data_IF_128831400852
#
_entry.id   IF_128831400852
#
_cell.length_a   1.000
_cell.length_b   1.000
_cell.length_c   1.000
_cell.angle_alpha   90.00
_cell.angle_beta   90.00
_cell.angle_gamma   90.00
#
_symmetry.space_group_name_H-M   'P 1'
#
loop_
_entity.id
_entity.type
_entity.pdbx_description
1 polymer ?
#
# COMPACT_ATOMS: atom_id res chain seq x y z
N UNK A 1 14.26 8.14 14.90
CA UNK A 1 15.25 7.97 13.30
C UNK A 1 16.10 8.82 13.19
N UNK A 2 17.04 8.89 12.21
CA UNK A 2 17.60 10.36 11.62
C UNK A 2 17.79 9.96 9.99
N UNK A 3 17.73 10.89 9.35
CA UNK A 3 17.96 10.73 7.84
C UNK A 3 19.37 11.52 8.03
N UNK A 4 20.11 9.99 6.97
CA UNK A 4 21.45 10.77 7.04
C UNK A 4 21.92 10.30 5.42
N UNK A 5 22.85 11.17 4.77
CA UNK A 5 23.50 11.06 3.60
C UNK A 5 25.17 10.32 3.99
N UNK A 6 25.42 9.73 2.89
CA UNK A 6 26.71 9.05 2.90
C UNK A 6 26.96 8.99 1.54
N UNK A 7 28.38 10.06 1.33
CA UNK A 7 29.41 9.58 0.12
C UNK A 7 29.44 8.40 -0.78
N UNK A 8 29.39 7.95 -2.09
CA UNK A 8 29.70 7.05 -2.29
C UNK A 8 31.18 6.74 -2.87
N UNK A 9 31.92 7.83 -3.28
CA UNK A 9 33.19 7.86 -3.58
C UNK A 9 34.32 8.12 -2.50
N UNK A 10 33.79 7.29 -1.51
CA UNK A 10 35.20 7.51 -0.44
C UNK A 10 34.76 6.39 0.38
N UNK A 11 35.52 5.04 0.59
CA UNK A 11 35.41 4.08 1.55
C UNK A 11 35.28 4.55 2.59
N UNK A 12 35.84 5.64 3.32
CA UNK A 12 36.05 5.80 4.85
C UNK A 12 35.00 7.04 5.31
N UNK A 13 33.94 7.13 5.16
CA UNK A 13 33.13 8.25 6.05
C UNK A 13 32.20 7.61 6.65
N UNK A 14 32.27 8.43 8.18
CA UNK A 14 30.94 8.39 8.18
C UNK A 14 29.33 9.07 7.93
N UNK A 15 28.09 8.15 8.42
CA UNK A 15 27.09 8.86 7.04
C UNK A 15 26.94 10.57 8.00
N UNK A 16 26.94 11.36 7.13
CA UNK A 16 26.21 12.56 7.92
C UNK A 16 24.75 12.77 8.12
N UNK A 17 24.56 13.33 9.38
CA UNK A 17 23.08 13.17 9.70
C UNK A 17 22.61 14.17 9.47
N UNK A 18 21.60 14.26 8.12
CA UNK A 18 20.85 15.48 7.99
C UNK A 18 20.03 16.12 8.60
N UNK A 19 18.57 14.97 9.56
CA UNK A 19 17.82 15.69 10.05
C UNK A 19 17.95 14.39 11.52
N UNK A 20 17.24 14.73 12.37
CA UNK A 20 16.99 13.94 13.62
C UNK A 20 15.27 13.87 13.93
N UNK A 21 14.21 12.86 13.36
CA UNK A 21 12.63 13.11 13.93
C UNK A 21 12.96 13.11 15.33
N UNK A 22 11.78 12.69 15.49
CA UNK A 22 11.04 13.22 17.20
C UNK A 22 11.26 11.44 17.36
N UNK A 23 11.00 10.74 16.54
CA UNK A 23 10.84 9.36 17.23
C UNK A 23 11.11 8.43 15.42
N UNK A 24 9.94 8.50 14.52
CA UNK A 24 10.31 8.11 13.19
C UNK A 24 10.37 8.40 12.13
N UNK A 25 11.29 8.02 11.15
CA UNK A 25 11.36 8.77 9.59
C UNK A 25 11.50 7.64 8.33
N UNK A 26 10.63 8.03 7.63
CA UNK A 26 10.91 7.22 6.47
C UNK A 26 10.64 7.52 4.85
N UNK A 27 10.58 6.57 3.74
CA UNK A 27 10.73 7.07 2.71
C UNK A 27 11.11 8.53 2.38
N UNK A 28 12.54 8.98 2.83
CA UNK A 28 13.18 9.80 2.05
C UNK A 28 13.22 9.74 0.52
N UNK A 29 12.57 11.27 -0.41
CA UNK A 29 12.50 11.40 -1.56
C UNK A 29 13.30 12.45 -2.44
N UNK A 30 14.19 12.32 -2.75
CA UNK A 30 14.90 13.48 -3.45
C UNK A 30 14.28 14.03 -4.79
N UNK A 31 13.73 15.12 -4.71
CA UNK A 31 13.68 16.14 -6.23
C UNK A 31 14.20 15.69 -7.12
N UNK A 32 14.00 15.31 -8.27
CA UNK A 32 14.29 15.36 -9.67
C UNK A 32 15.62 16.23 -10.19
N UNK A 33 15.62 17.40 -9.87
CA UNK A 33 16.77 18.13 -9.97
C UNK A 33 17.73 18.57 -8.51
N UNK A 34 17.18 17.36 -7.55
CA UNK A 34 18.40 17.49 -6.44
C UNK A 34 18.04 18.55 -5.28
N UNK A 35 17.31 19.09 -5.39
CA UNK A 35 17.07 20.51 -4.88
C UNK A 35 16.45 20.48 -3.40
N UNK A 36 15.60 19.39 -3.72
CA UNK A 36 14.35 19.51 -2.19
C UNK A 36 14.63 17.62 -2.00
N UNK A 37 14.38 17.45 -0.30
CA UNK A 37 14.31 16.31 0.26
C UNK A 37 12.46 16.50 0.56
N UNK A 38 11.87 15.10 0.65
CA UNK A 38 10.45 15.12 1.31
C UNK A 38 10.86 13.55 1.93
N UNK A 39 10.29 13.71 2.76
CA UNK A 39 10.17 12.70 3.60
C UNK A 39 8.85 12.66 4.58
N UNK A 40 8.50 11.19 5.20
CA UNK A 40 6.99 10.85 6.12
C UNK A 40 8.24 10.71 7.27
N UNK A 41 7.14 11.34 8.47
CA UNK A 41 7.78 10.91 9.94
C UNK A 41 6.38 10.36 10.82
N UNK A 42 6.35 10.37 11.78
CA UNK A 42 5.46 9.87 12.89
C UNK A 42 6.04 9.83 14.38
N UNK A 43 5.26 10.12 15.60
CA UNK A 43 5.27 10.02 16.28
C UNK A 43 4.66 9.03 17.32
N UNK A 44 4.82 8.28 18.45
CA UNK A 44 4.23 7.82 19.65
C UNK A 44 3.15 8.48 20.40
N UNK A 45 2.30 8.07 20.50
CA UNK A 45 1.58 6.91 20.45
C UNK A 45 0.95 6.37 18.99
N UNK A 46 1.00 7.11 17.89
CA UNK A 46 1.00 6.85 16.82
C UNK A 46 1.53 5.85 15.98
N UNK A 47 0.70 4.93 15.17
CA UNK A 47 1.33 4.59 14.18
C UNK A 47 1.43 4.85 12.91
N UNK A 48 2.25 4.84 11.96
CA UNK A 48 2.14 5.53 10.55
C UNK A 48 1.16 5.60 9.43
N UNK A 49 0.15 4.14 9.70
CA UNK A 49 -0.99 4.32 9.48
C UNK A 49 -2.31 5.05 10.13
N UNK A 50 -1.91 5.53 11.61
CA UNK A 50 -2.88 6.16 11.73
C UNK A 50 -3.03 7.78 12.19
N UNK A 51 -1.36 8.42 12.18
CA UNK A 51 -1.19 9.76 11.90
C UNK A 51 0.54 9.83 11.52
N UNK A 52 0.38 11.03 10.62
CA UNK A 52 1.75 11.39 10.15
C UNK A 52 2.37 12.59 9.21
N UNK A 53 3.30 12.91 9.35
CA UNK A 53 3.35 14.37 8.43
C UNK A 53 4.25 14.01 7.21
N UNK A 54 4.10 14.15 6.11
CA UNK A 54 5.09 14.47 4.73
C UNK A 54 5.72 16.08 5.14
N UNK A 55 7.00 15.65 5.87
CA UNK A 55 7.68 16.46 5.59
C UNK A 55 9.17 16.81 4.20
N UNK A 56 8.74 18.48 3.97
CA UNK A 56 10.09 18.87 3.06
C UNK A 56 10.69 19.95 3.95
N UNK A 57 11.79 19.98 2.71
CA UNK A 57 13.24 21.16 2.96
C UNK A 57 13.89 21.00 1.37
N UNK A 58 14.57 22.04 1.46
CA UNK A 58 15.10 22.37 0.40
C UNK A 58 16.66 21.88 0.94
N UNK A 59 17.41 21.17 -0.18
CA UNK A 59 18.63 20.67 -0.03
C UNK A 59 19.99 21.64 -0.33
N UNK A 60 21.07 22.37 0.33
CA UNK A 60 21.89 23.10 0.03
C UNK A 60 22.85 22.89 -1.01
N UNK A 61 23.81 23.12 -1.19
CA UNK A 61 24.61 22.73 -2.08
C UNK A 61 25.58 21.93 -1.36
N UNK A 62 26.20 22.34 0.15
CA UNK A 62 26.62 21.49 1.23
C UNK A 62 25.76 20.10 1.49
N UNK A 63 24.95 20.41 0.93
CA UNK A 63 23.98 18.97 1.54
C UNK A 63 23.30 18.85 2.71
N UNK A 64 23.19 19.88 3.36
CA UNK A 64 22.09 20.61 4.48
C UNK A 64 20.95 20.81 4.11
N UNK A 65 19.75 20.26 5.07
CA UNK A 65 18.57 20.79 4.94
C UNK A 65 18.15 22.06 5.56
N UNK A 66 17.36 22.91 4.39
CA UNK A 66 17.10 24.15 5.08
C UNK A 66 15.78 24.30 5.09
N UNK A 67 14.87 24.94 6.11
CA UNK A 67 13.32 25.30 5.79
C UNK A 67 13.01 24.22 6.15
N UNK A 68 12.79 23.73 6.92
CA UNK A 68 12.27 22.23 7.23
C UNK A 68 10.84 22.46 7.61
N UNK A 69 9.54 22.02 6.68
CA UNK A 69 8.54 22.58 7.29
C UNK A 69 7.42 20.81 6.70
N UNK A 70 6.32 20.96 7.10
CA UNK A 70 5.11 19.92 7.07
C UNK A 70 4.37 20.81 5.75
N UNK A 71 4.30 19.66 5.07
CA UNK A 71 3.43 19.85 3.59
C UNK A 71 1.96 19.63 3.91
N UNK A 72 1.61 18.42 4.17
CA UNK A 72 0.22 17.77 4.95
C UNK A 72 0.38 16.64 5.97
N UNK A 73 -0.26 16.08 5.89
CA UNK A 73 -0.67 15.02 7.32
C UNK A 73 -1.05 15.67 9.05
N UNK A 74 -0.81 14.83 9.58
CA UNK A 74 -1.32 15.24 11.02
C UNK A 74 -0.31 14.71 12.13
N UNK A 75 -0.16 15.30 13.42
CA UNK A 75 0.47 15.02 14.51
C UNK A 75 -0.50 13.60 15.30
N UNK A 76 -0.36 12.72 16.16
CA UNK A 76 -1.09 12.19 16.78
C UNK A 76 -2.69 13.23 17.71
N UNK A 77 -2.39 14.51 18.18
CA UNK A 77 -2.98 15.08 19.03
C UNK A 77 -4.19 16.45 18.05
N UNK A 78 -3.58 15.89 16.94
CA UNK A 78 -4.58 16.49 15.91
C UNK A 78 -6.10 16.34 16.02
N UNK A 79 -7.14 17.55 15.81
CA UNK A 79 -8.83 16.79 16.19
C UNK A 79 -8.70 15.60 15.12
N UNK A 80 -8.61 15.92 13.99
CA UNK A 80 -8.46 15.23 12.75
C UNK A 80 -6.92 14.49 12.35
N UNK A 81 -7.13 13.14 12.46
CA UNK A 81 -5.66 12.65 12.66
C UNK A 81 -5.50 12.25 10.86
N UNK A 82 -4.06 12.13 10.10
CA UNK A 82 -4.37 11.74 8.93
C UNK A 82 -2.79 11.36 8.72
N UNK A 83 -2.78 10.33 7.96
CA UNK A 83 -2.00 9.49 7.53
C UNK A 83 -1.48 10.11 6.07
N UNK A 84 -0.12 9.76 5.81
CA UNK A 84 0.51 10.01 4.99
C UNK A 84 1.60 8.84 4.22
N UNK A 85 1.49 8.65 2.97
CA UNK A 85 2.26 7.21 2.73
C UNK A 85 3.52 7.88 0.86
N UNK A 86 4.16 7.13 1.10
CA UNK A 86 5.40 7.57 -0.33
C UNK A 86 4.83 8.91 -0.83
N UNK A 87 6.04 9.87 -0.76
CA UNK A 87 5.92 10.84 -1.48
C UNK A 87 6.73 10.61 -2.91
N UNK A 88 6.10 11.08 -4.19
CA UNK A 88 7.24 10.67 -5.32
C UNK A 88 7.56 12.25 -6.23
N UNK A 89 8.31 12.32 -6.54
CA UNK A 89 8.50 13.42 -7.23
C UNK A 89 8.35 13.13 -8.95
N UNK A 90 7.26 14.37 -9.50
CA UNK A 90 7.65 14.18 -10.88
C UNK A 90 8.34 15.29 -11.53
N UNK A 91 8.43 14.59 -12.62
CA UNK A 91 10.07 15.79 -13.68
C UNK A 91 9.64 17.40 -13.57
N UNK A 92 8.32 17.50 -13.56
CA UNK A 92 7.74 19.05 -13.11
C UNK A 92 8.38 19.82 -11.90
N UNK A 93 8.36 19.16 -11.07
CA UNK A 93 8.73 19.62 -10.15
C UNK A 93 7.49 19.26 -8.66
N UNK A 94 6.77 18.39 -9.45
CA UNK A 94 5.42 18.58 -8.49
C UNK A 94 5.49 16.86 -7.42
N UNK A 95 4.94 17.30 -6.53
CA UNK A 95 5.38 15.99 -5.33
C UNK A 95 3.55 15.41 -4.95
N UNK A 96 3.44 14.04 -5.56
CA UNK A 96 2.55 13.48 -4.83
C UNK A 96 2.77 12.35 -4.02
N UNK A 97 1.43 12.26 -3.12
CA UNK A 97 1.59 11.66 -1.78
C UNK A 97 0.03 10.74 -1.59
N UNK A 98 0.09 9.57 -1.14
CA UNK A 98 -1.33 9.11 -0.97
C UNK A 98 -1.33 9.54 0.34
N UNK A 99 -2.54 10.27 0.90
CA UNK A 99 -2.82 10.74 2.13
C UNK A 99 -4.72 10.37 2.43
N UNK A 100 -4.87 9.77 3.26
CA UNK A 100 -6.67 9.40 4.09
C UNK A 100 -7.55 10.79 4.26
N UNK A 101 -7.24 11.81 4.33
CA UNK A 101 -8.18 12.70 4.76
C UNK A 101 -9.67 12.18 4.18
N UNK A 102 -9.88 11.70 2.86
CA UNK A 102 -11.09 11.39 2.55
C UNK A 102 -11.87 10.36 3.01
N UNK A 103 -11.08 9.60 4.12
CA UNK A 103 -11.65 8.51 4.19
C UNK A 103 -10.93 7.01 4.01
N UNK A 104 -9.93 7.29 2.64
CA UNK A 104 -9.64 6.39 1.93
C UNK A 104 -8.01 7.11 1.54
N UNK A 105 -6.94 6.19 1.44
CA UNK A 105 -5.53 6.37 1.19
C UNK A 105 -5.92 6.95 0.01
N UNK A 106 -5.91 8.34 -0.45
CA UNK A 106 -6.11 8.91 -2.25
C UNK A 106 -4.37 9.58 -2.41
N UNK A 107 -4.18 9.58 -3.87
CA UNK A 107 -3.18 10.05 -4.72
C UNK A 107 -3.59 11.42 -4.45
N UNK A 108 -2.72 12.88 -3.57
CA UNK A 108 -2.56 14.40 -3.35
C UNK A 108 -1.70 15.05 -4.48
N UNK A 109 -1.53 15.96 -5.04
CA UNK A 109 -0.94 16.85 -5.76
C UNK A 109 -0.44 18.32 -5.48
N UNK A 110 0.94 18.18 -5.39
CA UNK A 110 0.96 19.60 -5.28
C UNK A 110 2.54 19.81 -6.51
N UNK A 111 2.02 21.21 -7.04
CA UNK A 111 2.68 21.82 -8.13
C UNK A 111 4.11 22.29 -7.72
N UNK A 112 4.26 23.10 -6.85
CA UNK A 112 5.42 23.61 -6.12
C UNK A 112 5.35 23.12 -4.57
N UNK A 113 5.83 22.88 -4.30
CA UNK A 113 6.12 22.39 -2.82
C UNK A 113 7.17 23.63 -2.13
N UNK A 114 7.95 23.78 -3.15
CA UNK A 114 8.81 25.13 -2.83
C UNK A 114 8.37 26.17 -2.84
N UNK A 115 6.88 26.92 -3.19
CA UNK A 115 6.33 27.88 -2.53
C UNK A 115 5.38 28.13 -1.26
N UNK A 116 5.31 28.92 -1.38
CA UNK A 116 4.28 29.37 0.21
C UNK A 116 2.99 29.32 -0.72
N UNK A 117 2.02 28.45 0.02
CA UNK A 117 0.52 28.96 0.28
C UNK A 117 -0.16 27.76 -1.48
N UNK A 118 0.95 26.65 -1.82
CA UNK A 118 0.59 26.22 -2.87
C UNK A 118 -0.45 24.80 -2.55
N UNK A 119 -1.96 25.16 -3.35
CA UNK A 119 -2.88 23.95 -2.66
C UNK A 119 -2.78 22.56 -3.40
N UNK A 120 -2.75 21.65 -2.47
CA UNK A 120 -3.13 20.35 -3.41
C UNK A 120 -4.12 20.47 -3.79
N UNK A 121 -3.83 20.03 -5.04
CA UNK A 121 -4.90 19.13 -5.95
C UNK A 121 -5.36 17.30 -5.53
N UNK A 122 -6.51 17.10 -5.90
CA UNK A 122 -7.01 15.53 -5.60
C UNK A 122 -7.35 15.38 -6.77
N UNK A 123 -6.80 14.95 -7.88
CA UNK A 123 -7.19 14.93 -9.28
C UNK A 123 -8.07 12.81 -9.33
N UNK A 124 -7.60 12.46 -8.37
CA UNK A 124 -7.84 10.75 -8.35
C UNK A 124 -8.65 10.62 -7.48
N UNK A 125 -9.86 10.86 -6.86
CA UNK A 125 -10.92 10.60 -6.16
C UNK A 125 -11.20 9.24 -6.57
N UNK A 126 -11.36 8.15 -5.05
CA UNK A 126 -11.51 6.80 -5.33
C UNK A 126 -12.19 6.92 -4.57
N UNK A 127 -12.96 5.65 -4.44
CA UNK A 127 -13.60 4.82 -2.70
C UNK A 127 -12.17 3.35 -2.95
N UNK A 128 -11.17 3.81 -3.11
CA UNK A 128 -10.11 2.58 -2.90
C UNK A 128 -8.92 3.33 -2.11
N UNK A 129 -7.94 2.00 -1.94
CA UNK A 129 -6.96 2.63 -1.45
C UNK A 129 -5.59 2.58 -2.39
N UNK A 130 -4.99 3.50 -1.84
CA UNK A 130 -3.98 3.77 -2.59
C UNK A 130 -2.05 3.94 -2.16
N UNK A 131 -2.07 3.13 -1.04
CA UNK A 131 -1.77 2.89 -0.01
C UNK A 131 -1.71 1.68 0.68
N UNK A 132 -0.79 1.29 1.31
CA UNK A 132 -1.04 -0.16 2.51
C UNK A 132 -0.10 0.76 4.04
N UNK A 133 -0.61 -0.05 5.03
CA UNK A 133 0.25 0.22 6.60
C UNK A 133 1.70 -0.24 5.78
N UNK A 134 2.24 1.18 6.78
CA UNK A 134 4.32 1.27 6.40
C UNK A 134 4.33 -0.09 7.47
N UNK A 135 4.24 -1.25 7.43
CA UNK A 135 4.78 -2.15 8.51
C UNK A 135 6.69 -2.11 8.41
N UNK A 136 7.03 -2.02 7.18
CA UNK A 136 8.60 -1.42 6.80
C UNK A 136 8.85 -0.87 6.02
N UNK A 137 9.85 -0.12 5.67
CA UNK A 137 10.69 0.85 5.01
C UNK A 137 10.56 0.70 3.51
N UNK A 138 10.56 1.15 2.32
CA UNK A 138 10.58 0.15 1.26
C UNK A 138 9.22 -0.45 1.26
N UNK A 139 8.25 -0.33 1.36
CA UNK A 139 6.85 -0.34 0.67
C UNK A 139 6.42 0.08 -0.31
N UNK A 140 6.12 -0.14 -1.48
CA UNK A 140 5.42 0.97 -2.52
C UNK A 140 4.52 0.54 -3.69
N UNK A 141 3.71 1.15 -3.43
CA UNK A 141 2.29 1.41 -4.25
C UNK A 141 2.24 2.54 -5.15
N UNK A 142 3.05 3.32 -5.35
CA UNK A 142 2.72 4.40 -6.65
C UNK A 142 4.52 4.26 -6.84
N UNK A 143 4.24 4.64 -8.34
CA UNK A 143 5.23 5.35 -9.35
C UNK A 143 5.26 5.64 -10.52
N UNK A 144 6.74 6.43 -10.81
CA UNK A 144 6.43 7.28 -12.19
C UNK A 144 7.16 6.57 -13.09
N UNK A 145 6.96 6.27 -14.36
CA UNK A 145 7.49 5.29 -15.22
C UNK A 145 8.37 6.39 -16.46
N UNK A 146 8.18 7.98 -16.18
CA UNK A 146 8.83 8.56 -17.04
C UNK A 146 8.11 9.25 -17.74
N UNK A 147 6.73 9.12 -18.23
CA UNK A 147 5.79 9.75 -18.48
C UNK A 147 4.41 9.97 -17.67
N UNK A 148 3.82 9.12 -17.03
CA UNK A 148 2.77 8.84 -16.03
C UNK A 148 3.18 8.50 -14.67
N UNK A 149 2.30 8.49 -14.29
CA UNK A 149 2.14 7.88 -12.92
C UNK A 149 1.19 6.98 -12.96
N UNK A 150 1.90 5.42 -11.99
CA UNK A 150 1.40 4.29 -11.76
C UNK A 150 1.08 3.86 -10.38
N UNK A 151 -0.14 3.53 -10.31
CA UNK A 151 -0.63 2.82 -8.81
C UNK A 151 -1.27 1.89 -8.49
N UNK A 152 -0.90 0.96 -7.66
CA UNK A 152 -1.44 -0.13 -6.62
C UNK A 152 -2.46 0.25 -6.40
N UNK A 153 -3.51 0.37 -6.75
CA UNK A 153 -5.34 0.38 -6.17
C UNK A 153 -5.89 -0.93 -5.65
N UNK A 154 -6.01 -0.64 -4.34
CA UNK A 154 -6.96 -1.79 -3.65
C UNK A 154 -8.51 -1.56 -3.13
N UNK A 155 -9.02 -2.09 -4.32
CA UNK A 155 -10.80 -1.72 -3.79
C UNK A 155 -11.57 -3.53 -3.30
N UNK A 156 -12.00 -3.16 -1.99
CA UNK A 156 -12.58 -4.70 -1.37
C UNK A 156 -11.59 -5.49 -1.58
N UNK A 157 -10.58 -5.41 -1.06
CA UNK A 157 -9.71 -6.35 -0.97
C UNK A 157 -8.75 -6.67 -2.10
N UNK A 158 -9.12 -6.31 -3.35
CA UNK A 158 -8.58 -6.83 -4.30
C UNK A 158 -7.61 -5.47 -5.00
N UNK A 159 -6.49 -5.64 -5.34
CA UNK A 159 -5.09 -5.14 -6.01
C UNK A 159 -5.65 -4.90 -7.34
N UNK A 160 -5.74 -4.01 -8.10
CA UNK A 160 -5.03 -3.53 -9.79
C UNK A 160 -4.59 -2.37 -9.82
N UNK A 161 -3.53 -2.68 -10.96
CA UNK A 161 -2.29 -1.54 -11.23
C UNK A 161 -3.29 -0.88 -12.11
N UNK A 162 -3.47 0.70 -12.21
CA UNK A 162 -3.74 1.43 -12.78
C UNK A 162 -2.60 2.52 -13.46
N UNK A 163 -2.60 3.04 -14.19
CA UNK A 163 -2.22 4.66 -15.07
C UNK A 163 -3.02 5.62 -14.32
N UNK A 164 -2.50 6.80 -14.53
CA UNK A 164 -3.26 7.95 -13.78
C UNK A 164 -2.68 9.23 -14.42
N UNK A 165 -3.71 9.65 -15.46
CA UNK A 165 -3.13 11.09 -16.30
C UNK A 165 -3.85 12.36 -15.56
N UNK A 166 -2.68 13.32 -15.74
CA UNK A 166 -2.35 14.48 -15.38
C UNK A 166 -3.98 15.41 -15.50
N UNK A 167 -5.05 14.87 -16.17
CA UNK A 167 -6.35 14.96 -16.70
C UNK A 167 -7.05 14.67 -15.62
N UNK A 168 -6.83 13.58 -14.77
CA UNK A 168 -7.97 13.44 -13.50
C UNK A 168 -8.40 11.84 -14.28
N UNK A 169 -8.00 11.48 -15.26
CA UNK A 169 -8.67 10.24 -15.94
C UNK A 169 -7.95 8.81 -15.66
N UNK A 170 -8.18 7.77 -15.43
CA UNK A 170 -7.45 6.40 -14.84
C UNK A 170 -7.37 5.53 -15.55
N UNK A 171 -6.68 4.71 -16.30
CA UNK A 171 -6.92 3.16 -16.56
C UNK A 171 -6.21 1.96 -16.44
N UNK A 172 -6.75 1.11 -16.46
CA UNK A 172 -6.14 -0.06 -15.93
C UNK A 172 -5.56 -0.71 -17.22
N UNK A 173 -4.07 -1.13 -15.82
CA UNK A 173 -2.69 -1.38 -17.22
C UNK A 173 -3.08 -3.25 -17.11
N UNK A 174 -3.10 -3.56 -18.29
CA UNK A 174 -3.73 -5.50 -18.86
C UNK A 174 -2.39 -5.86 -18.32
N UNK A 175 -3.55 -7.07 -16.81
CA UNK A 175 -2.30 -8.00 -16.35
C UNK A 175 -3.10 -8.64 -15.39
N UNK A 176 -2.78 -10.18 -15.62
CA UNK A 176 -4.00 -10.97 -14.70
C UNK A 176 -3.81 -10.70 -13.11
N UNK A 177 -3.25 -10.30 -12.40
CA UNK A 177 -2.88 -10.33 -11.08
C UNK A 177 -3.53 -9.05 -10.09
N UNK A 178 -3.92 -9.65 -9.03
CA UNK A 178 -5.28 -9.40 -8.10
C UNK A 178 -4.79 -9.08 -6.92
N UNK A 179 -3.60 -9.30 -6.65
CA UNK A 179 -2.29 -9.46 -5.28
C UNK A 179 -1.01 -8.65 -5.75
N UNK A 180 -1.02 -7.37 -5.53
CA UNK A 180 0.20 -6.60 -6.40
C UNK A 180 0.88 -5.82 -4.93
N UNK A 181 2.36 -5.57 -4.68
CA UNK A 181 2.87 -5.12 -3.79
C UNK A 181 4.72 -4.85 -4.43
N UNK A 182 5.11 -3.72 -3.48
CA UNK A 182 6.61 -3.18 -4.02
C UNK A 182 6.55 -2.79 -5.37
N UNK A 183 6.05 -2.03 -6.23
CA UNK A 183 5.96 -1.37 -7.57
C UNK A 183 6.82 -0.46 -7.53
N UNK A 184 7.47 -0.26 -8.74
CA UNK A 184 8.59 0.17 -9.44
C UNK A 184 8.62 0.92 -10.77
N UNK A 185 8.81 1.88 -11.09
CA UNK A 185 8.88 2.34 -12.52
C UNK A 185 9.45 3.00 -12.93
N UNK A 186 10.38 3.20 -13.82
CA UNK A 186 11.65 4.02 -14.61
C UNK A 186 11.12 3.71 -16.13
N UNK A 187 11.11 4.41 -17.18
CA UNK A 187 11.58 4.44 -19.36
C UNK A 187 10.47 3.47 -19.72
N UNK A 188 9.32 3.41 -19.22
CA UNK A 188 8.30 3.30 -19.92
C UNK A 188 8.15 1.30 -19.27
N UNK A 189 8.65 0.98 -18.36
CA UNK A 189 8.08 0.22 -17.88
C UNK A 189 8.41 -0.05 -16.32
N UNK A 190 7.65 -1.18 -15.77
CA UNK A 190 7.31 -1.17 -14.14
C UNK A 190 7.85 -2.64 -14.15
N UNK A 191 7.94 -2.78 -12.64
CA UNK A 191 7.94 -4.21 -11.91
C UNK A 191 7.45 -4.43 -10.86
N UNK A 192 7.06 -5.71 -10.49
CA UNK A 192 6.25 -5.50 -8.85
C UNK A 192 5.99 -6.88 -8.59
N UNK A 193 6.06 -7.22 -7.23
CA UNK A 193 5.94 -8.97 -6.48
C UNK A 193 4.11 -8.96 -7.26
N UNK A 194 3.97 -9.70 -7.73
CA UNK A 194 2.35 -10.33 -8.42
C UNK A 194 2.04 -11.66 -7.81
N UNK A 195 1.06 -12.01 -7.02
CA UNK A 195 0.13 -12.75 -7.22
C UNK A 195 -0.95 -13.43 -7.66
N UNK A 196 -1.94 -13.79 -7.98
CA UNK A 196 -3.31 -14.32 -7.88
C UNK A 196 -3.79 -15.34 -7.26
N UNK A 197 -5.29 -15.46 -6.91
CA UNK A 197 -5.66 -16.94 -6.64
C UNK A 197 -5.21 -17.93 -7.24
N UNK A 198 -4.63 -18.17 -8.53
CA UNK A 198 -4.40 -19.32 -9.36
C UNK A 198 -3.06 -19.23 -9.70
N UNK A 199 -2.17 -17.84 -9.40
CA UNK A 199 -0.94 -18.05 -9.66
C UNK A 199 0.01 -17.52 -8.59
N UNK A 200 0.82 -18.39 -8.13
CA UNK A 200 1.80 -18.09 -6.90
C UNK A 200 2.84 -16.81 -7.19
N UNK A 201 2.95 -15.97 -6.00
CA UNK A 201 3.88 -14.68 -5.84
C UNK A 201 4.87 -14.89 -6.79
N UNK A 202 5.20 -13.99 -7.41
CA UNK A 202 6.17 -13.71 -8.37
C UNK A 202 6.71 -12.07 -8.99
N UNK A 203 7.87 -11.93 -9.70
CA UNK A 203 8.51 -10.81 -10.40
C UNK A 203 7.40 -10.46 -11.47
N UNK A 204 6.57 -9.66 -11.29
CA UNK A 204 5.86 -9.26 -12.78
C UNK A 204 6.58 -7.79 -12.98
N UNK A 205 7.16 -8.18 -14.01
CA UNK A 205 7.75 -7.18 -15.61
C UNK A 205 6.81 -6.69 -16.39
N UNK A 206 6.89 -5.64 -16.37
CA UNK A 206 5.67 -4.79 -17.36
C UNK A 206 6.04 -3.73 -18.20
N UNK A 207 5.85 -3.90 -19.59
CA UNK A 207 6.29 -3.49 -20.55
C UNK A 207 5.59 -2.49 -20.96
N UNK A 208 5.05 -1.02 -20.51
CA UNK A 208 4.11 -0.28 -20.46
C UNK A 208 3.91 0.28 -21.93
N UNK A 209 4.54 0.61 -23.21
CA UNK A 209 4.77 0.59 -23.56
C UNK A 209 3.80 0.07 -25.14
N UNK A 210 4.65 -1.46 -24.76
CA UNK A 210 3.95 -2.77 -25.77
C UNK A 210 2.65 -3.21 -25.25
N UNK A 211 2.59 -2.56 -23.84
CA UNK A 211 0.75 -3.02 -22.88
C UNK A 211 0.86 -4.84 -22.86
N UNK A 212 2.69 -5.27 -22.64
CA UNK A 212 3.17 -6.89 -22.63
C UNK A 212 3.60 -6.50 -21.05
N UNK A 213 3.00 -8.55 -20.74
CA UNK A 213 3.97 -8.09 -19.27
C UNK A 213 4.62 -9.67 -19.53
N UNK A 214 5.39 -10.07 -18.16
CA UNK A 214 6.23 -11.11 -17.73
C UNK A 214 6.19 -11.47 -16.56
N UNK A 215 5.88 -12.63 -15.71
CA UNK A 215 5.94 -13.12 -14.37
C UNK A 215 6.83 -14.18 -14.17
N UNK A 216 7.61 -13.81 -13.50
CA UNK A 216 8.82 -14.79 -13.03
C UNK A 216 8.52 -14.88 -11.39
N UNK A 217 7.80 -16.82 -11.55
CA UNK A 217 7.58 -17.36 -10.07
C UNK A 217 8.85 -17.14 -9.29
N UNK A 218 8.40 -17.02 -8.08
CA UNK A 218 9.13 -17.31 -7.02
C UNK A 218 9.57 -18.88 -6.72
N UNK A 219 9.21 -19.51 -7.42
CA UNK A 219 9.12 -20.95 -6.95
C UNK A 219 8.44 -21.91 -7.78
N UNK A 220 8.26 -22.99 -7.70
CA UNK A 220 8.01 -23.99 -8.84
C UNK A 220 6.37 -24.46 -8.56
N UNK A 221 5.59 -24.37 -9.32
CA UNK A 221 4.14 -24.99 -9.08
C UNK A 221 3.84 -26.42 -8.10
N UNK A 222 3.18 -26.09 -7.79
CA UNK A 222 3.75 -27.28 -6.25
C UNK A 222 2.21 -28.55 -6.57
N UNK A 223 0.95 -27.53 -6.96
CA UNK A 223 -0.39 -27.82 -7.35
C UNK A 223 -1.01 -28.05 -8.97
N UNK A 224 -1.78 -28.93 -9.67
CA UNK A 224 -2.65 -28.56 -10.77
C UNK A 224 -3.13 -27.42 -10.49
N UNK A 225 -3.75 -26.32 -11.94
CA UNK A 225 -4.29 -25.43 -11.47
C UNK A 225 -5.77 -25.72 -11.31
N UNK A 226 -5.93 -26.79 -11.72
CA UNK A 226 -7.41 -27.18 -11.77
C UNK A 226 -7.64 -27.64 -10.17
N UNK A 227 -6.90 -27.93 -9.49
CA UNK A 227 -6.96 -28.45 -7.89
C UNK A 227 -7.23 -27.38 -7.11
N UNK A 228 -7.07 -25.88 -7.05
CA UNK A 228 -6.96 -24.81 -7.03
C UNK A 228 -8.27 -24.55 -6.29
N UNK A 229 -9.03 -23.68 -5.00
CA UNK A 229 -9.70 -23.50 -4.56
C UNK A 229 -10.26 -21.95 -5.05
N UNK A 230 -10.57 -21.27 -6.10
CA UNK A 230 -10.75 -19.82 -6.04
C UNK A 230 -11.51 -19.28 -4.77
N UNK A 231 -10.77 -17.95 -4.37
CA UNK A 231 -11.06 -17.44 -3.67
C UNK A 231 -12.99 -16.41 -4.01
N UNK A 232 -13.99 -16.71 -2.87
CA UNK A 232 -14.67 -15.66 -3.30
C UNK A 232 -15.94 -14.86 -2.70
N UNK A 233 -15.81 -13.58 -2.76
CA UNK A 233 -15.60 -12.51 -1.27
C UNK A 233 -17.29 -12.71 -1.26
N UNK A 234 -17.06 -12.53 0.14
CA UNK A 234 -17.93 -12.42 1.28
C UNK A 234 -18.25 -11.20 1.80
N UNK A 235 -19.81 -11.52 1.54
CA UNK A 235 -20.13 -10.12 2.72
C UNK A 235 -21.14 -10.28 3.68
N UNK A 236 -20.76 -10.13 5.40
CA UNK A 236 -21.51 -10.51 6.46
C UNK A 236 -21.95 -9.48 7.29
N UNK A 237 -22.85 -9.36 8.05
CA UNK A 237 -23.15 -8.50 8.93
C UNK A 237 -22.38 -9.16 10.17
N UNK A 238 -21.09 -8.38 10.67
CA UNK A 238 -20.21 -9.01 11.72
C UNK A 238 -20.79 -8.03 13.14
N UNK A 239 -19.78 -7.75 13.75
CA UNK A 239 -19.93 -6.73 15.05
C UNK A 239 -20.30 -5.42 14.97
N UNK A 240 -20.96 -5.44 16.00
CA UNK A 240 -21.87 -4.12 15.88
C UNK A 240 -23.21 -3.99 14.36
N UNK A 241 -23.50 -5.26 14.09
CA UNK A 241 -24.17 -4.84 13.12
C UNK A 241 -23.68 -4.03 11.65
N UNK A 242 -22.14 -4.47 12.02
CA UNK A 242 -21.48 -3.58 10.11
C UNK A 242 -21.08 -4.37 9.67
N UNK A 243 -21.05 -4.39 8.15
CA UNK A 243 -20.83 -5.19 7.18
C UNK A 243 -19.18 -5.56 7.68
N UNK A 244 -18.97 -6.61 6.95
CA UNK A 244 -17.05 -7.77 7.69
C UNK A 244 -16.99 -8.18 6.26
N UNK A 245 -16.10 -8.00 5.28
CA UNK A 245 -15.55 -8.87 4.49
C UNK A 245 -14.89 -10.22 4.84
N UNK A 246 -14.99 -11.07 4.03
CA UNK A 246 -14.04 -12.14 3.90
C UNK A 246 -13.59 -13.00 2.40
N UNK A 247 -12.66 -13.53 2.49
CA UNK A 247 -12.56 -14.42 1.32
C UNK A 247 -12.81 -16.02 1.75
N UNK A 248 -14.23 -16.39 0.83
CA UNK A 248 -14.24 -17.90 1.09
C UNK A 248 -13.66 -18.78 0.39
N UNK A 249 -12.78 -19.64 0.24
CA UNK A 249 -12.42 -20.72 -0.38
C UNK A 249 -12.81 -22.15 -0.34
N UNK A 250 -14.51 -22.70 -1.04
CA UNK A 250 -15.06 -23.96 -1.16
C UNK A 250 -13.73 -24.96 -1.23
N UNK A 251 -13.84 -25.89 -0.77
CA UNK A 251 -13.54 -27.61 -0.73
C UNK A 251 -13.34 -27.44 -2.16
N UNK A 252 -12.04 -28.26 -2.24
CA UNK A 252 -11.76 -28.68 -3.88
C UNK A 252 -12.95 -29.88 -4.15
N UNK A 253 -13.01 -29.99 -5.53
CA UNK A 253 -13.87 -31.39 -5.73
C UNK A 253 -15.71 -31.10 -5.76
N UNK A 254 -16.01 -32.58 -5.35
CA UNK A 254 -17.68 -31.97 -5.26
C UNK A 254 -17.73 -31.30 -3.83
N UNK A 255 -18.59 -30.54 -3.60
CA UNK A 255 -18.93 -30.16 -2.69
C UNK A 255 -19.63 -30.54 -2.03
N UNK A 256 -19.28 -31.08 -0.62
CA UNK A 256 -20.38 -31.58 0.29
C UNK A 256 -20.85 -29.61 1.14
N UNK A 257 -22.49 -29.87 0.92
CA UNK A 257 -22.96 -28.88 1.67
C UNK A 257 -22.63 -29.09 3.45
N UNK A 258 -22.05 -29.66 4.14
CA UNK A 258 -21.79 -30.56 5.01
C UNK A 258 -20.42 -30.25 5.20
N UNK A 259 -19.56 -29.77 4.45
CA UNK A 259 -18.04 -29.65 4.38
C UNK A 259 -17.58 -29.17 5.76
N UNK A 260 -16.36 -29.44 6.54
CA UNK A 260 -16.08 -28.21 7.77
C UNK A 260 -15.47 -27.00 7.12
N UNK A 261 -15.81 -26.23 8.10
CA UNK A 261 -15.17 -24.88 7.89
C UNK A 261 -14.18 -24.83 9.12
N UNK A 262 -13.24 -24.00 8.30
CA UNK A 262 -11.89 -23.44 8.94
C UNK A 262 -11.99 -22.02 9.14
N UNK A 263 -11.95 -21.41 10.01
CA UNK A 263 -11.87 -19.97 10.04
C UNK A 263 -10.66 -19.25 10.11
N UNK A 264 -10.28 -18.35 9.54
CA UNK A 264 -8.86 -18.17 9.63
C UNK A 264 -9.13 -16.39 9.85
N UNK A 265 -8.39 -16.03 10.54
CA UNK A 265 -7.75 -14.24 10.18
C UNK A 265 -6.26 -14.16 10.38
N UNK A 266 -6.48 -12.51 9.92
CA UNK A 266 -5.03 -12.52 9.61
C UNK A 266 -4.26 -11.91 10.89
N UNK A 267 -2.88 -11.93 10.96
CA UNK A 267 -2.00 -11.04 12.08
C UNK A 267 -1.58 -9.66 11.36
N UNK A 268 -1.10 -9.09 12.59
CA UNK A 268 -1.00 -7.52 12.28
C UNK A 268 -1.58 -6.52 13.55
N UNK A 269 -2.81 -6.42 13.63
CA UNK A 269 -4.27 -6.10 12.93
C UNK A 269 -4.02 -5.27 11.64
N UNK A 270 -3.60 -4.18 11.64
CA UNK A 270 -3.84 -3.21 10.36
C UNK A 270 -2.83 -4.21 9.35
N UNK A 271 -3.68 -4.70 8.98
CA UNK A 271 -3.16 -5.58 7.68
C UNK A 271 -4.70 -5.89 7.09
N UNK A 272 -4.61 -6.87 5.78
CA UNK A 272 -5.35 -7.43 4.89
C UNK A 272 -5.31 -9.21 4.96
N UNK A 273 -6.24 -9.73 5.12
CA UNK A 273 -6.43 -11.00 4.56
C UNK A 273 -6.31 -10.78 2.73
N UNK A 274 -5.07 -11.47 2.18
CA UNK A 274 -4.40 -11.04 0.98
C UNK A 274 -5.55 -12.40 0.28
N UNK A 275 -5.59 -12.03 -1.39
CA UNK A 275 -6.24 -12.88 -1.91
C UNK A 275 -5.15 -13.60 -2.86
N UNK A 276 -4.01 -13.54 -2.65
CA UNK A 276 -3.41 -14.31 -3.91
C UNK A 276 -2.67 -15.48 -3.06
N UNK A 277 -2.24 -16.83 -4.08
CA UNK A 277 -2.29 -17.89 -4.41
C UNK A 277 -1.42 -18.36 -2.85
N UNK A 278 -2.30 -19.18 -1.51
CA UNK A 278 -2.27 -19.53 -0.43
C UNK A 278 -2.26 -20.98 -0.35
N UNK A 279 -0.93 -21.51 -0.05
CA UNK A 279 -1.02 -22.77 -0.36
C UNK A 279 -1.23 -23.36 1.16
N UNK A 280 -1.37 -23.16 1.88
CA UNK A 280 -1.85 -23.08 3.48
C UNK A 280 -3.29 -23.49 3.46
N UNK A 281 -4.29 -22.66 2.80
CA UNK A 281 -6.09 -22.70 2.55
C UNK A 281 -5.94 -23.63 1.68
N UNK A 282 -5.35 -23.54 0.05
CA UNK A 282 -4.95 -24.73 -0.65
C UNK A 282 -4.94 -26.30 0.05
N UNK A 283 -4.23 -26.39 0.76
CA UNK A 283 -4.17 -27.41 1.97
C UNK A 283 -5.45 -28.02 2.79
N UNK A 284 -6.08 -27.31 3.17
CA UNK A 284 -7.21 -27.67 3.77
C UNK A 284 -8.35 -27.64 2.72
N UNK A 285 -8.45 -27.15 1.65
CA UNK A 285 -9.37 -27.31 1.00
C UNK A 285 -9.11 -28.37 -0.08
N UNK A 286 -8.31 -28.49 -0.52
CA UNK A 286 -7.87 -30.24 -1.27
C UNK A 286 -8.32 -31.58 -0.26
N UNK A 287 -8.58 -30.82 0.69
CA UNK A 287 -8.93 -32.09 2.24
C UNK A 287 -10.47 -32.52 2.68
N UNK A 288 -11.53 -31.31 1.86
CA UNK A 288 -12.68 -30.97 1.75
C UNK A 288 -12.91 -30.72 2.66
N UNK A 289 -12.61 -29.51 2.96
CA UNK A 289 -12.98 -28.37 4.24
C UNK A 289 -12.82 -27.05 3.69
N UNK A 290 -13.94 -26.20 3.73
CA UNK A 290 -14.21 -24.87 3.36
C UNK A 290 -13.27 -24.04 4.07
N UNK A 291 -12.82 -23.00 3.66
CA UNK A 291 -11.84 -21.85 4.00
C UNK A 291 -12.34 -20.43 4.15
N UNK A 292 -12.35 -19.61 5.44
CA UNK A 292 -13.18 -18.35 5.39
C UNK A 292 -11.68 -17.50 5.80
N UNK A 293 -10.97 -16.86 5.10
CA UNK A 293 -10.27 -16.10 5.57
C UNK A 293 -10.69 -14.48 6.23
N UNK A 294 -11.09 -14.30 6.98
CA UNK A 294 -12.09 -12.78 7.69
C UNK A 294 -10.64 -11.44 7.47
N UNK A 295 -11.43 -10.59 7.33
CA UNK A 295 -10.87 -9.12 7.08
C UNK A 295 -11.47 -8.59 8.30
N UNK A 296 -11.88 -8.77 9.23
CA UNK A 296 -12.18 -8.62 10.68
C UNK A 296 -12.45 -7.14 10.62
N UNK A 297 -12.89 -6.17 11.33
CA UNK A 297 -13.27 -4.89 11.82
C UNK A 297 -11.70 -4.25 12.43
N UNK A 298 -10.82 -3.56 11.77
CA UNK A 298 -9.19 -3.08 11.76
C UNK A 298 -8.36 -3.59 10.54
N UNK A 299 -9.09 -4.13 9.58
CA UNK A 299 -8.52 -4.29 8.28
C UNK A 299 -8.29 -3.49 7.23
N UNK A 300 -7.20 -3.38 6.64
CA UNK A 300 -7.11 -2.22 5.68
C UNK A 300 -7.83 -2.85 3.98
N UNK A 301 -7.67 -1.82 3.49
CA UNK A 301 -8.16 -2.09 2.11
C UNK A 301 -10.10 -1.40 1.83
N UNK A 302 -10.23 -1.47 3.08
CA UNK A 302 -11.97 -0.91 3.37
C UNK A 302 -11.95 0.76 3.68
N UNK A 303 -10.91 1.66 3.13
CA UNK A 303 -10.71 2.64 3.65
C UNK A 303 -10.89 2.69 5.72
N UNK A 304 -10.61 4.13 6.10
CA UNK A 304 -10.01 4.44 7.39
C UNK A 304 -11.35 4.01 8.45
N UNK A 305 -12.49 4.24 8.01
CA UNK A 305 -13.50 3.75 9.11
C UNK A 305 -13.41 2.67 9.51
N UNK A 306 -13.15 1.45 8.45
CA UNK A 306 -13.14 0.21 8.74
C UNK A 306 -11.83 -0.03 9.31
N UNK A 307 -10.78 0.65 9.27
CA UNK A 307 -9.46 0.39 9.53
C UNK A 307 -9.66 0.56 11.38
N UNK A 308 -10.41 1.32 11.30
CA UNK A 308 -10.33 2.23 12.80
C UNK A 308 -11.40 1.38 13.57
N UNK A 309 -12.29 0.52 12.94
CA UNK A 309 -13.49 -0.49 13.78
C UNK A 309 -12.80 -0.91 15.41
N UNK A 310 -11.43 -1.33 15.30
CA UNK A 310 -10.53 -2.04 16.07
C UNK A 310 -9.82 -1.48 17.24
N UNK A 311 -9.68 0.15 16.83
CA UNK A 311 -9.36 1.24 18.20
C UNK A 311 -10.37 1.30 19.40
N UNK A 312 -9.33 0.38 20.36
CA UNK A 312 -9.77 0.22 22.08
C UNK A 312 -10.94 -1.00 21.94
N UNK A 313 -11.17 -2.04 21.01
CA UNK A 313 -12.01 -2.50 20.84
C UNK A 313 -11.29 -3.91 20.58
N UNK A 314 -9.96 -4.43 20.58
CA UNK A 314 -9.41 -5.52 20.51
C UNK A 314 -9.64 -6.72 21.83
N UNK A 315 -9.76 -8.12 20.84
CA UNK A 315 -10.48 -9.15 20.94
C UNK A 315 -11.67 -9.10 21.82
N UNK A 316 -12.81 -7.99 21.02
CA UNK A 316 -14.36 -8.10 21.16
C UNK A 316 -14.29 -7.89 19.48
N UNK A 317 -14.38 -7.04 18.58
CA UNK A 317 -14.08 -6.74 17.47
C UNK A 317 -14.27 -7.82 16.36
N UNK A 318 -12.84 -8.11 16.50
CA UNK A 318 -12.17 -9.18 15.75
C UNK A 318 -12.67 -10.39 15.60
N UNK A 319 -12.70 -10.84 17.30
CA UNK A 319 -13.42 -11.98 17.52
C UNK A 319 -14.45 -12.71 17.15
N UNK A 320 -15.38 -11.27 17.51
CA UNK A 320 -17.22 -11.38 17.09
C UNK A 320 -17.61 -11.41 15.29
N UNK A 321 -16.32 -10.88 14.61
CA UNK A 321 -16.23 -11.10 13.03
C UNK A 321 -16.01 -12.43 12.59
N UNK A 322 -14.83 -13.02 13.58
CA UNK A 322 -14.45 -15.02 13.06
C UNK A 322 -16.05 -15.54 13.87
#
# INVERSE_FOLDING_TARGET
>A
DHLVSIALDRNDQEPHVLHVADDFAGYPALSVDGTQLAWVEWRQPAMPWDASELRCAALSADGELQHIRTLTGSTPEAAQTISVFQPVWQPDGALVVAEDRSGWWNLIRQGDPGAADTAWERPWPMEAETAMPQWVFGMSTTAWDGQQLLAAVCSEGCWELKRLSPDGTTSSVNQPFDDLADLHADAGRAVAIASSNGIGPGLLELDLTLDEWQHTPAGNAVMPTDAISMAEPLWFEGANGQRTHAWYYPPSGQGDSNAPLLVKSHSGPTAMARRGLNLGIQFWTTRGWGVVDVNYGGSTGFGRAYRERLNGSWGDVDVQDC
#
